data_IF_183396929566
#
_entry.id   IF_183396929566
#
_cell.length_a   1.000
_cell.length_b   1.000
_cell.length_c   1.000
_cell.angle_alpha   90.00
_cell.angle_beta   90.00
_cell.angle_gamma   90.00
#
_symmetry.space_group_name_H-M   'P 1'
#
loop_
_entity.id
_entity.type
_entity.pdbx_description
1 polymer ?
#
# COMPACT_ATOMS: atom_id res chain seq x y z
N UNK A 1 -7.59 0.45 10.72
CA UNK A 1 -6.24 -0.45 10.02
C UNK A 1 -4.84 0.15 10.13
N UNK A 2 -3.98 -0.66 10.50
CA UNK A 2 -3.16 -0.09 10.97
C UNK A 2 -1.54 -0.25 9.63
N UNK A 3 -0.89 0.79 9.62
CA UNK A 3 -0.23 1.32 8.46
C UNK A 3 1.02 0.15 8.38
N UNK A 4 1.41 -0.77 7.61
CA UNK A 4 2.17 -1.76 7.19
C UNK A 4 3.82 -1.23 7.68
N UNK A 5 3.98 0.24 7.35
CA UNK A 5 5.55 0.54 7.43
C UNK A 5 5.71 1.29 8.61
N UNK A 6 4.89 1.82 9.76
CA UNK A 6 5.18 2.50 10.84
C UNK A 6 3.89 2.15 11.62
N UNK A 7 3.21 1.04 11.91
CA UNK A 7 1.85 0.70 12.74
C UNK A 7 1.28 1.92 13.22
N UNK A 8 1.22 2.76 12.59
CA UNK A 8 0.55 3.85 13.23
C UNK A 8 -1.27 3.92 12.30
N UNK A 9 -1.95 5.10 13.30
CA UNK A 9 -3.20 5.10 12.61
C UNK A 9 -3.28 5.15 11.30
N UNK A 10 -4.45 5.00 10.43
CA UNK A 10 -4.46 5.55 8.97
C UNK A 10 -6.00 5.53 8.95
N UNK A 11 -6.26 7.19 8.14
CA UNK A 11 -7.84 7.32 8.10
C UNK A 11 -7.95 7.21 6.33
N UNK A 12 -9.27 6.72 6.61
CA UNK A 12 -10.09 6.39 5.02
C UNK A 12 -10.56 7.81 4.74
N UNK A 13 -10.15 7.95 3.68
CA UNK A 13 -10.11 9.46 3.26
C UNK A 13 -10.21 9.28 1.58
N UNK A 14 -11.43 10.21 0.85
CA UNK A 14 -11.61 10.46 -0.81
C UNK A 14 -11.10 11.47 -0.88
N UNK A 15 -10.02 10.47 -2.35
CA UNK A 15 -9.75 11.16 -3.43
C UNK A 15 -10.24 11.66 -4.71
N UNK A 16 -9.78 12.52 -4.80
CA UNK A 16 -10.45 12.59 -6.58
C UNK A 16 -9.93 13.45 -7.32
N UNK A 17 -9.65 12.87 -8.20
CA UNK A 17 -8.86 13.85 -9.81
C UNK A 17 -9.58 13.74 -10.76
N UNK A 18 -9.59 14.44 -12.06
CA UNK A 18 -9.72 15.25 -12.89
C UNK A 18 -10.88 13.74 -13.25
N UNK A 19 -10.25 12.35 -13.55
CA UNK A 19 -11.36 11.11 -14.12
C UNK A 19 -11.38 10.15 -13.33
N UNK A 20 -10.99 10.21 -11.76
CA UNK A 20 -11.48 9.24 -10.87
C UNK A 20 -11.54 9.53 -9.32
N UNK A 21 -12.65 9.15 -9.10
CA UNK A 21 -12.93 8.77 -7.33
C UNK A 21 -12.72 7.73 -6.64
N UNK A 22 -11.93 7.55 -5.92
CA UNK A 22 -11.46 6.83 -5.19
C UNK A 22 -11.75 7.13 -3.45
N UNK A 23 -11.08 5.40 -2.96
CA UNK A 23 -11.20 5.59 -1.56
C UNK A 23 -9.87 4.98 -1.21
N UNK A 24 -9.12 5.74 -0.32
CA UNK A 24 -8.01 5.23 -0.14
C UNK A 24 -7.41 5.55 1.70
N UNK A 25 -6.62 4.21 2.20
CA UNK A 25 -6.76 4.65 3.38
C UNK A 25 -4.84 5.20 3.36
N UNK A 26 -5.00 6.72 4.57
CA UNK A 26 -3.99 6.98 4.79
C UNK A 26 -3.36 7.43 6.11
N UNK A 27 -1.89 7.13 6.11
CA UNK A 27 -1.41 6.89 7.61
C UNK A 27 -0.71 8.35 8.09
N UNK A 28 -1.02 8.91 8.88
CA UNK A 28 -1.46 9.95 9.40
C UNK A 28 0.38 10.29 10.31
N UNK A 29 0.91 9.53 10.57
CA UNK A 29 2.49 9.45 11.44
C UNK A 29 3.44 9.67 9.52
N UNK A 30 3.17 8.36 8.82
CA UNK A 30 4.08 8.49 8.03
C UNK A 30 3.51 8.82 6.86
N UNK A 31 1.97 8.97 6.41
CA UNK A 31 1.67 9.72 4.29
C UNK A 31 2.02 8.33 3.84
N UNK A 32 1.51 7.40 4.32
CA UNK A 32 1.68 6.18 3.66
C UNK A 32 -0.11 5.63 2.76
N UNK A 33 0.03 5.92 1.69
CA UNK A 33 -1.07 5.57 0.97
C UNK A 33 -1.31 4.35 0.53
N UNK A 34 -2.85 3.60 1.21
CA UNK A 34 -3.18 2.18 0.63
C UNK A 34 -4.56 2.33 0.20
N UNK A 35 -4.48 1.97 -1.43
CA UNK A 35 -5.63 1.90 -1.27
C UNK A 35 -5.82 0.30 -2.14
N UNK A 36 -6.85 -0.36 -2.50
CA UNK A 36 -6.87 -1.93 -2.74
C UNK A 36 -6.18 -2.19 -4.23
N UNK A 37 -5.27 -1.07 -5.39
CA UNK A 37 -4.64 -1.59 -6.15
C UNK A 37 -2.99 -1.44 -5.32
N UNK A 38 -3.00 -0.73 -5.00
CA UNK A 38 -1.83 -0.87 -4.28
C UNK A 38 -1.62 -1.83 -3.22
N UNK A 39 -2.71 -2.38 -2.23
CA UNK A 39 -2.76 -3.55 -1.46
C UNK A 39 -2.59 -5.02 -2.43
N UNK A 40 -3.12 -5.11 -3.57
CA UNK A 40 -3.16 -6.17 -4.59
C UNK A 40 -1.69 -5.68 -5.05
N UNK A 41 -0.99 -4.98 -5.76
CA UNK A 41 0.08 -4.82 -6.32
C UNK A 41 1.49 -5.48 -5.00
N UNK A 42 1.34 -4.85 -4.04
CA UNK A 42 2.26 -5.09 -2.66
C UNK A 42 2.18 -6.57 -2.71
N UNK A 43 0.72 -7.51 -2.81
CA UNK A 43 0.94 -9.11 -2.65
C UNK A 43 1.46 -9.26 -3.66
N UNK A 44 1.08 -9.14 -5.22
CA UNK A 44 1.98 -9.29 -6.11
C UNK A 44 3.68 -9.48 -6.12
N UNK A 45 3.59 -8.37 -6.02
CA UNK A 45 5.43 -8.08 -5.37
C UNK A 45 5.95 -9.12 -4.90
N UNK A 46 5.38 -9.23 -3.40
CA UNK A 46 6.11 -10.24 -2.00
C UNK A 46 5.88 -11.48 -2.73
N UNK A 47 4.60 -12.00 -3.74
CA UNK A 47 4.79 -13.34 -3.93
C UNK A 47 5.61 -13.73 -5.09
N UNK A 48 6.04 -12.69 -5.88
CA UNK A 48 7.23 -12.60 -6.87
C UNK A 48 8.63 -13.03 -6.54
N UNK A 49 8.58 -11.85 -5.15
CA UNK A 49 10.07 -12.26 -4.23
C UNK A 49 10.31 -13.30 -3.98
N UNK A 50 9.10 -14.02 -3.22
CA UNK A 50 9.63 -15.32 -2.84
C UNK A 50 9.74 -16.31 -3.44
N UNK A 51 9.49 -16.26 -5.07
CA UNK A 51 10.10 -17.25 -6.17
C UNK A 51 11.64 -16.96 -6.79
N UNK A 52 11.77 -15.72 -6.41
CA UNK A 52 13.30 -15.79 -6.42
C UNK A 52 14.25 -16.50 -5.81
N UNK A 53 14.99 -17.13 -6.33
CA UNK A 53 16.45 -17.67 -5.16
C UNK A 53 17.56 -16.60 -5.42
N UNK A 54 17.47 -16.16 -3.65
CA UNK A 54 18.40 -15.02 -3.61
C UNK A 54 19.74 -15.77 -3.91
N UNK A 55 20.26 -15.42 -5.44
CA UNK A 55 21.43 -15.40 -5.82
C UNK A 55 22.70 -14.34 -4.84
N UNK A 56 23.10 -14.48 -3.69
CA UNK A 56 24.12 -14.35 -3.24
C UNK A 56 25.61 -14.30 -4.23
N UNK A 57 26.00 -12.96 -4.33
CA UNK A 57 27.28 -12.55 -5.03
C UNK A 57 28.34 -11.85 -4.26
#
# INVERSE_FOLDING_TARGET
MECPKCKGMMLLERYSDFFLVFYAWKCLNCGAIIDRTISSNRRKSLAGREAQPVVAG
#
